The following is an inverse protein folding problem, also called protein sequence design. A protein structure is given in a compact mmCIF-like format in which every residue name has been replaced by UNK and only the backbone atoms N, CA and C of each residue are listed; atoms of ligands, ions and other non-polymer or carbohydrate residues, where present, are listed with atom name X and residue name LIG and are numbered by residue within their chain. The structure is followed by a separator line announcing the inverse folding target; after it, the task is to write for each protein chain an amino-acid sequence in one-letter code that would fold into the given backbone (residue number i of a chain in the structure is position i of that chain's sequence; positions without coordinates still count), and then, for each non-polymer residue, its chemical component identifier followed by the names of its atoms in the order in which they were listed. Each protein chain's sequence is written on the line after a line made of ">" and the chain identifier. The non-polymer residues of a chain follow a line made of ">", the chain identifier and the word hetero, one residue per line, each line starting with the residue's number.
data_IF_563755838470
#
_entry.id   IF_563755838470
#
_cell.length_a   1.000
_cell.length_b   1.000
_cell.length_c   1.000
_cell.angle_alpha   90.00
_cell.angle_beta   90.00
_cell.angle_gamma   90.00
#
_symmetry.space_group_name_H-M   'P 1'
#
loop_
_entity.id
_entity.type
_entity.pdbx_description
1 polymer ?
#
# COMPACT_ATOMS: atom_id res chain seq x y z
N UNK A 1 12.54 -33.98 39.98
CA UNK A 1 10.87 -33.74 39.91
C UNK A 1 10.56 -32.59 41.33
N UNK A 2 10.35 -31.25 40.85
CA UNK A 2 9.33 -30.61 41.25
C UNK A 2 9.13 -28.99 40.39
N UNK A 3 8.19 -28.97 40.07
CA UNK A 3 8.26 -27.96 38.66
C UNK A 3 7.56 -26.57 39.57
N UNK A 4 8.38 -25.39 38.48
CA UNK A 4 8.36 -24.64 38.61
C UNK A 4 6.73 -23.86 38.18
N UNK A 5 6.18 -22.88 39.39
CA UNK A 5 4.90 -22.58 38.69
C UNK A 5 4.96 -21.04 38.54
N UNK A 6 4.55 -20.46 37.44
CA UNK A 6 3.68 -18.86 36.64
C UNK A 6 4.08 -17.88 37.57
N UNK A 7 4.98 -17.56 37.14
CA UNK A 7 4.54 -15.86 37.19
C UNK A 7 4.72 -15.15 36.17
N UNK A 8 4.21 -14.34 35.25
CA UNK A 8 4.03 -13.08 34.22
C UNK A 8 2.83 -13.65 33.26
N UNK A 9 1.96 -12.62 33.62
CA UNK A 9 0.63 -12.70 32.53
C UNK A 9 -0.15 -11.09 33.04
N UNK A 10 0.00 -10.30 33.33
CA UNK A 10 -0.53 -8.78 33.17
C UNK A 10 0.29 -7.67 32.29
N UNK A 11 1.06 -7.83 31.70
CA UNK A 11 1.36 -6.65 30.65
C UNK A 11 1.01 -6.93 28.94
N UNK A 12 0.59 -7.74 28.43
CA UNK A 12 0.17 -7.71 27.06
C UNK A 12 -1.57 -6.99 26.76
N UNK A 13 -2.21 -6.75 27.78
CA UNK A 13 -3.78 -6.38 27.82
C UNK A 13 -4.07 -4.65 27.60
N UNK A 14 -3.09 -3.74 28.17
CA UNK A 14 -2.95 -2.77 28.22
C UNK A 14 -3.01 -1.69 26.53
N UNK A 15 -2.26 -2.64 25.80
CA UNK A 15 -1.48 -1.77 24.45
C UNK A 15 -2.74 -1.85 23.26
N UNK A 16 -3.77 -2.83 23.46
CA UNK A 16 -5.00 -2.98 22.30
C UNK A 16 -5.72 -2.26 22.55
N UNK A 17 -6.18 -1.18 23.83
CA UNK A 17 -7.30 -0.84 23.99
C UNK A 17 -6.94 1.07 23.53
N UNK A 18 -5.91 1.29 23.72
CA UNK A 18 -5.31 2.98 23.31
C UNK A 18 -5.68 2.90 21.36
N UNK A 19 -5.30 1.74 21.03
CA UNK A 19 -5.33 1.49 19.54
C UNK A 19 -6.74 1.60 18.63
N UNK A 20 -7.44 1.06 19.58
CA UNK A 20 -9.09 1.11 19.02
C UNK A 20 -9.37 2.22 18.89
N UNK A 21 -8.74 3.64 20.09
CA UNK A 21 -9.98 4.52 19.87
C UNK A 21 -9.61 5.70 18.84
N UNK A 22 -8.25 5.59 18.45
CA UNK A 22 -8.35 6.26 16.93
C UNK A 22 -8.83 5.64 15.90
N UNK A 23 -8.79 4.48 15.54
CA UNK A 23 -9.84 3.61 14.54
C UNK A 23 -11.17 3.94 14.75
N UNK A 24 -11.96 3.93 16.20
CA UNK A 24 -13.14 4.34 15.92
C UNK A 24 -13.64 5.82 16.00
N UNK A 25 -12.56 6.70 15.88
CA UNK A 25 -13.01 8.14 15.95
C UNK A 25 -12.62 8.56 14.67
N UNK A 26 -11.98 7.82 13.26
CA UNK A 26 -12.50 8.13 12.12
C UNK A 26 -13.93 7.62 11.67
N UNK A 27 -14.30 6.53 12.24
CA UNK A 27 -15.44 5.89 11.10
C UNK A 27 -16.75 6.27 11.54
N UNK A 28 -16.75 7.55 12.92
CA UNK A 28 -17.88 8.94 12.70
C UNK A 28 -17.44 10.29 13.29
N UNK A 29 -17.80 10.82 12.25
CA UNK A 29 -17.45 12.21 12.12
C UNK A 29 -16.51 12.41 11.03
N UNK A 30 -16.92 12.22 9.74
CA UNK A 30 -16.84 12.66 8.51
C UNK A 30 -17.96 13.26 7.49
N UNK A 31 -18.68 14.02 7.96
CA UNK A 31 -19.42 14.56 6.86
C UNK A 31 -19.08 15.18 5.98
N UNK A 32 -18.90 15.17 4.47
CA UNK A 32 -18.25 15.87 3.85
C UNK A 32 -18.95 15.21 2.76
N UNK A 33 -19.40 16.03 1.62
CA UNK A 33 -19.26 16.18 -0.15
C UNK A 33 -20.40 14.87 0.22
N UNK A 34 -22.14 15.66 -0.65
CA UNK A 34 -22.61 14.81 -1.92
C UNK A 34 -21.79 15.12 -3.34
N UNK A 35 -20.98 13.93 -3.48
CA UNK A 35 -20.46 14.29 -5.01
C UNK A 35 -20.91 12.70 -5.90
N UNK A 36 -21.86 12.35 -5.39
CA UNK A 36 -22.46 10.96 -6.83
C UNK A 36 -23.70 11.51 -7.34
N UNK A 37 -23.64 12.63 -8.06
CA UNK A 37 -25.01 12.84 -9.02
C UNK A 37 -24.77 11.86 -10.14
N UNK A 38 -25.39 11.12 -10.61
CA UNK A 38 -25.51 10.04 -11.54
C UNK A 38 -25.88 11.04 -12.76
N UNK A 39 -25.12 10.66 -13.99
CA UNK A 39 -25.19 11.53 -14.91
C UNK A 39 -25.15 10.25 -15.92
N UNK A 40 -26.15 10.40 -16.87
CA UNK A 40 -27.27 9.99 -18.02
C UNK A 40 -26.29 9.33 -18.96
N UNK A 41 -26.13 8.35 -19.80
CA UNK A 41 -25.12 7.90 -20.42
C UNK A 41 -24.99 8.31 -21.65
N UNK A 42 -23.41 9.73 -22.00
CA UNK A 42 -23.34 9.40 -23.39
C UNK A 42 -22.49 8.10 -23.86
N UNK A 43 -22.28 7.74 -24.98
CA UNK A 43 -22.07 6.55 -25.25
C UNK A 43 -20.25 6.50 -24.60
N UNK A 44 -19.88 6.24 -23.63
CA UNK A 44 -18.33 6.46 -23.33
C UNK A 44 -17.27 5.88 -24.89
N UNK A 45 -16.77 7.28 -24.38
CA UNK A 45 -15.61 6.95 -25.39
C UNK A 45 -14.54 5.89 -25.00
N UNK A 46 -14.31 4.96 -25.68
CA UNK A 46 -13.20 3.64 -25.35
C UNK A 46 -11.79 4.33 -24.40
N UNK A 47 -12.69 4.01 -23.20
CA UNK A 47 -11.25 3.98 -21.87
C UNK A 47 -9.54 3.65 -22.45
N UNK A 48 -8.64 4.39 -22.68
CA UNK A 48 -7.17 4.28 -22.69
C UNK A 48 -6.96 2.98 -22.47
N UNK A 49 -6.86 1.33 -22.65
CA UNK A 49 -6.26 0.20 -22.27
C UNK A 49 -5.31 0.29 -22.16
N UNK A 50 -4.01 1.72 -22.05
CA UNK A 50 -2.72 1.34 -21.22
C UNK A 50 -2.93 1.90 -19.84
N UNK A 51 -3.57 3.07 -19.83
CA UNK A 51 -4.15 3.47 -18.26
C UNK A 51 -5.09 2.82 -17.43
N UNK A 52 -6.56 2.86 -17.74
CA UNK A 52 -7.54 2.07 -16.92
C UNK A 52 -7.48 0.59 -16.75
N UNK A 53 -8.12 0.36 -15.54
CA UNK A 53 -8.27 -1.41 -15.58
C UNK A 53 -9.33 -2.06 -16.52
N UNK A 54 -9.10 -2.93 -16.66
CA UNK A 54 -10.04 -3.96 -18.06
C UNK A 54 -10.47 -5.24 -16.86
N UNK A 55 -11.60 -5.00 -17.58
CA UNK A 55 -12.18 -6.30 -17.15
C UNK A 55 -11.77 -7.41 -17.33
N UNK A 56 -11.18 -8.44 -18.77
CA UNK A 56 -10.38 -9.04 -19.31
C UNK A 56 -9.28 -9.34 -18.47
N UNK A 57 -8.13 -8.76 -17.71
CA UNK A 57 -7.38 -8.82 -16.82
C UNK A 57 -7.69 -9.19 -15.48
N UNK A 58 -8.79 -8.73 -15.06
CA UNK A 58 -9.51 -9.12 -14.02
C UNK A 58 -10.18 -10.15 -13.46
N UNK A 59 -10.49 -10.70 -14.83
CA UNK A 59 -11.44 -12.53 -15.00
C UNK A 59 -10.50 -13.48 -15.16
N UNK A 60 -9.02 -12.65 -15.91
CA UNK A 60 -7.95 -13.59 -16.11
C UNK A 60 -7.29 -14.43 -14.42
N UNK A 61 -7.23 -13.10 -13.40
CA UNK A 61 -6.76 -13.40 -12.64
C UNK A 61 -7.79 -12.99 -11.14
N UNK A 62 -9.03 -13.28 -10.76
CA UNK A 62 -10.20 -13.15 -10.27
C UNK A 62 -9.93 -12.76 -8.74
N UNK A 63 -9.30 -13.81 -8.46
CA UNK A 63 -8.62 -13.49 -6.79
C UNK A 63 -7.55 -12.73 -6.28
N UNK A 64 -6.87 -11.97 -7.53
CA UNK A 64 -6.47 -11.25 -7.56
C UNK A 64 -6.02 -9.60 -7.98
N UNK A 65 -6.89 -9.33 -7.63
CA UNK A 65 -7.46 -7.97 -7.84
C UNK A 65 -8.59 -7.25 -7.48
N UNK A 66 -8.88 -6.44 -6.34
CA UNK A 66 -9.15 -5.87 -5.60
C UNK A 66 -10.45 -5.11 -5.99
N UNK A 67 -10.25 -4.70 -7.69
CA UNK A 67 -11.74 -4.70 -8.22
C UNK A 67 -12.33 -6.15 -8.54
N UNK A 68 -12.45 -7.32 -8.49
CA UNK A 68 -12.97 -8.09 -8.80
C UNK A 68 -13.84 -8.64 -7.80
N UNK A 69 -14.67 -9.04 -7.97
CA UNK A 69 -15.74 -9.42 -6.25
C UNK A 69 -15.57 -10.70 -5.63
N UNK A 70 -14.61 -11.73 -5.96
CA UNK A 70 -13.54 -12.14 -5.67
C UNK A 70 -12.59 -11.96 -4.24
N UNK A 71 -12.47 -10.97 -4.64
CA UNK A 71 -11.17 -9.62 -3.59
C UNK A 71 -12.13 -9.09 -2.93
N UNK A 72 -13.18 -9.16 -3.22
CA UNK A 72 -14.35 -8.07 -2.16
C UNK A 72 -14.03 -8.19 -0.08
N UNK A 73 -13.97 -9.47 0.50
CA UNK A 73 -13.88 -9.72 1.64
C UNK A 73 -12.50 -9.14 2.11
N UNK A 74 -11.73 -9.47 0.84
CA UNK A 74 -10.13 -8.48 1.07
C UNK A 74 -10.12 -7.29 1.49
N UNK A 75 -10.63 -6.69 0.31
CA UNK A 75 -11.07 -4.93 0.08
C UNK A 75 -11.91 -4.40 1.20
N UNK A 76 -12.59 -5.24 2.22
CA UNK A 76 -13.77 -4.85 3.53
C UNK A 76 -12.68 -5.25 4.63
N UNK A 77 -11.68 -5.86 4.78
CA UNK A 77 -10.78 -6.46 5.66
C UNK A 77 -9.29 -6.00 6.32
N UNK A 78 -9.03 -5.63 4.80
CA UNK A 78 -7.80 -4.89 5.10
C UNK A 78 -7.38 -4.15 5.32
N UNK A 79 -8.36 -2.86 5.25
CA UNK A 79 -8.01 -1.50 5.62
C UNK A 79 -7.82 -1.92 6.95
N UNK A 80 -8.56 -2.32 8.05
CA UNK A 80 -8.44 -2.12 9.72
C UNK A 80 -6.96 -2.62 9.76
N UNK A 81 -6.53 -3.72 9.19
CA UNK A 81 -5.36 -4.34 9.53
C UNK A 81 -4.07 -3.34 8.89
N UNK A 82 -3.88 -2.56 7.85
CA UNK A 82 -3.58 -1.92 7.15
C UNK A 82 -3.09 -0.45 7.97
N UNK A 83 -4.28 -0.18 8.02
CA UNK A 83 -3.79 1.27 9.22
C UNK A 83 -3.49 0.98 10.57
N UNK A 84 -4.10 0.01 11.35
CA UNK A 84 -3.44 -0.45 12.44
C UNK A 84 -1.91 -0.66 12.03
N UNK A 85 -1.52 -1.34 11.86
CA UNK A 85 0.12 -2.00 11.05
C UNK A 85 0.78 -0.40 10.75
N UNK A 86 -0.14 0.46 10.21
CA UNK A 86 0.73 2.28 9.71
C UNK A 86 0.73 2.49 11.01
N UNK A 87 -0.09 2.62 11.79
CA UNK A 87 0.41 3.58 12.88
C UNK A 87 0.99 3.23 13.98
N UNK A 88 1.43 1.99 13.80
CA UNK A 88 2.69 1.26 14.88
C UNK A 88 3.68 1.48 13.97
N UNK A 89 4.34 1.85 12.67
CA UNK A 89 5.26 2.28 12.32
C UNK A 89 5.73 3.60 12.72
N UNK A 90 4.13 4.62 12.23
CA UNK A 90 3.89 6.04 12.65
C UNK A 90 5.01 6.35 14.10
N UNK A 91 4.06 5.55 14.80
CA UNK A 91 4.75 5.46 16.47
C UNK A 91 5.41 5.13 16.35
N UNK A 92 6.28 3.75 15.94
CA UNK A 92 7.30 3.77 16.20
C UNK A 92 8.80 5.28 15.30
N UNK A 93 8.36 5.39 14.38
CA UNK A 93 9.03 6.49 13.62
C UNK A 93 9.04 7.73 14.87
N UNK A 94 7.93 8.24 15.43
CA UNK A 94 7.89 9.40 16.12
C UNK A 94 8.28 9.00 17.15
N UNK A 95 8.30 7.69 18.03
CA UNK A 95 9.54 7.31 19.30
C UNK A 95 10.87 7.84 18.63
N UNK A 96 11.33 7.55 17.57
CA UNK A 96 12.71 7.55 17.24
C UNK A 96 13.13 9.26 17.23
N UNK A 97 14.60 9.39 18.31
CA UNK A 97 14.86 10.74 18.59
C UNK A 97 15.18 11.22 17.05
N UNK A 98 14.39 12.47 16.68
CA UNK A 98 14.73 13.29 15.60
C UNK A 98 14.03 12.78 14.17
N UNK A 99 13.84 11.62 14.23
CA UNK A 99 14.05 10.63 12.64
C UNK A 99 12.57 11.36 12.08
N UNK A 100 11.45 11.88 12.95
CA UNK A 100 10.03 12.18 12.32
C UNK A 100 10.33 13.77 11.65
N UNK A 101 11.46 14.57 12.03
CA UNK A 101 12.13 15.71 11.49
C UNK A 101 13.05 15.52 10.41
N UNK A 102 13.92 14.88 10.20
CA UNK A 102 14.55 14.16 8.99
C UNK A 102 13.82 13.53 7.77
N UNK A 103 12.14 12.85 8.48
CA UNK A 103 11.66 12.86 7.42
C UNK A 103 10.96 14.22 6.41
N UNK A 104 10.53 14.74 7.20
CA UNK A 104 10.07 16.36 6.81
C UNK A 104 10.89 16.55 5.83
N UNK A 105 12.50 17.14 6.62
CA UNK A 105 13.59 17.54 5.75
C UNK A 105 14.24 16.55 5.07
N UNK A 106 13.69 15.37 4.36
CA UNK A 106 14.54 14.42 3.42
C UNK A 106 14.90 15.39 2.84
N UNK A 107 14.40 15.78 1.68
CA UNK A 107 14.77 16.09 0.50
C UNK A 107 16.54 17.54 0.80
N UNK A 108 16.22 18.16 2.04
CA UNK A 108 17.42 19.11 2.61
C UNK A 108 18.44 18.22 2.95
N UNK A 109 18.40 16.80 3.37
CA UNK A 109 19.74 16.04 3.92
C UNK A 109 20.74 15.53 2.64
N UNK A 110 21.90 15.42 2.80
CA UNK A 110 22.78 14.62 2.18
C UNK A 110 22.60 13.63 1.69
N UNK A 111 23.43 12.85 0.54
CA UNK A 111 22.74 11.47 -0.12
C UNK A 111 23.01 10.13 1.11
N UNK A 112 24.00 10.87 2.24
CA UNK A 112 24.52 9.97 3.09
C UNK A 112 23.29 10.00 4.29
N UNK A 113 23.14 11.26 4.52
CA UNK A 113 21.95 11.28 5.63
C UNK A 113 20.84 10.42 5.23
N UNK A 114 20.08 10.63 3.91
CA UNK A 114 19.26 10.40 3.05
C UNK A 114 19.41 8.88 3.40
N UNK A 115 20.05 8.04 2.95
CA UNK A 115 20.88 6.69 3.02
C UNK A 115 20.61 6.55 4.80
N UNK A 116 20.85 7.33 5.50
CA UNK A 116 20.56 6.89 7.03
C UNK A 116 19.57 6.74 7.55
N UNK A 117 18.53 7.72 6.82
CA UNK A 117 16.93 7.92 7.48
C UNK A 117 16.31 6.75 6.89
N UNK A 118 16.71 6.18 5.65
CA UNK A 118 16.08 5.11 4.91
C UNK A 118 16.29 3.78 6.41
N UNK A 119 17.79 3.47 5.60
CA UNK A 119 17.79 1.84 6.82
C UNK A 119 17.19 2.12 8.37
N UNK A 120 17.18 3.60 8.98
CA UNK A 120 16.23 3.24 9.83
C UNK A 120 14.60 3.15 9.70
N UNK A 121 14.22 3.25 8.78
CA UNK A 121 12.75 3.70 8.73
C UNK A 121 12.53 2.00 8.61
N UNK A 122 13.71 1.53 7.46
CA UNK A 122 13.13 -0.18 6.84
C UNK A 122 13.66 -1.21 8.53
N UNK A 123 14.23 -0.57 9.05
CA UNK A 123 15.04 -1.25 10.60
C UNK A 123 12.97 -1.02 11.27
N UNK A 124 12.96 0.14 11.51
CA UNK A 124 11.67 0.49 12.33
C UNK A 124 10.42 -0.35 11.53
N UNK A 125 10.47 -0.59 10.33
CA UNK A 125 9.17 -1.19 9.86
C UNK A 125 8.93 -2.99 9.88
N UNK A 126 10.53 -3.12 9.78
CA UNK A 126 10.69 -4.84 9.71
C UNK A 126 10.41 -5.09 11.31
N UNK A 127 10.86 -4.14 12.70
CA UNK A 127 10.24 -4.70 13.59
C UNK A 127 8.90 -4.53 13.93
N UNK A 128 8.23 -3.39 13.45
CA UNK A 128 6.54 -3.73 13.51
C UNK A 128 6.12 -4.21 12.96
N UNK A 129 6.31 -4.87 11.95
CA UNK A 129 5.83 -6.53 11.18
C UNK A 129 5.53 -7.43 12.11
N UNK A 130 7.03 -7.64 12.80
CA UNK A 130 7.41 -8.71 13.99
C UNK A 130 7.91 -10.06 12.83
N UNK A 131 7.86 -9.83 11.72
CA UNK A 131 8.28 -10.70 10.39
C UNK A 131 10.00 -10.30 10.08
N UNK A 132 10.57 -11.61 9.63
CA UNK A 132 12.12 -11.84 9.22
C UNK A 132 11.98 -10.31 8.24
N UNK A 133 13.20 -10.26 8.07
CA UNK A 133 13.80 -8.79 7.49
C UNK A 133 13.90 -9.05 5.84
N UNK A 134 13.27 -8.88 5.25
CA UNK A 134 14.06 -9.20 3.69
C UNK A 134 15.13 -8.06 3.61
N UNK A 135 16.36 -8.78 2.29
CA UNK A 135 17.65 -8.15 2.16
C UNK A 135 17.11 -6.44 1.27
N UNK A 136 18.02 -6.05 1.98
CA UNK A 136 17.36 -4.06 1.80
C UNK A 136 19.02 -4.51 0.89
N UNK A 137 18.78 -3.49 -0.64
CA UNK A 137 19.93 -3.32 -1.65
C UNK A 137 19.94 -1.82 -1.86
N UNK A 138 20.46 -1.03 -1.68
CA UNK A 138 20.48 0.08 -2.43
C UNK A 138 21.71 0.06 -3.48
N UNK A 139 20.91 -0.06 -4.97
CA UNK A 139 21.84 -0.80 -6.26
C UNK A 139 21.88 1.03 -6.64
N UNK A 140 22.83 1.46 -7.05
CA UNK A 140 22.57 2.60 -8.13
C UNK A 140 22.77 2.04 -10.30
N UNK A 141 23.13 1.22 -9.71
CA UNK A 141 23.00 0.52 -11.42
C UNK A 141 22.38 -0.28 -11.63
N UNK A 142 20.54 -0.35 -10.71
CA UNK A 142 19.60 -0.67 -10.75
C UNK A 142 18.46 -0.18 -12.16
N UNK A 143 18.31 -1.25 -13.11
CA UNK A 143 17.32 -0.48 -14.22
C UNK A 143 16.12 -0.18 -13.67
N UNK A 144 15.55 -0.43 -12.85
CA UNK A 144 14.51 0.26 -12.33
C UNK A 144 14.61 0.83 -10.98
N UNK A 145 13.82 1.66 -10.73
CA UNK A 145 14.24 3.05 -9.72
C UNK A 145 13.81 2.18 -8.30
N UNK A 146 12.77 1.21 -7.99
CA UNK A 146 12.37 0.39 -6.91
C UNK A 146 11.85 -0.85 -7.98
N UNK A 147 12.03 -1.70 -7.22
CA UNK A 147 11.49 -3.03 -6.99
C UNK A 147 11.52 -4.65 -5.67
N UNK A 148 10.89 -5.17 -5.24
CA UNK A 148 10.49 -5.82 -4.58
C UNK A 148 10.89 -7.47 -5.58
N UNK A 149 12.07 -8.20 -4.99
CA UNK A 149 12.32 -9.39 -6.26
C UNK A 149 12.03 -10.34 -5.30
N UNK A 150 10.51 -11.55 -5.91
CA UNK A 150 10.48 -12.69 -4.74
C UNK A 150 10.45 -14.07 -5.77
N UNK A 151 10.02 -14.57 -4.77
CA UNK A 151 10.07 -16.19 -6.04
C UNK A 151 8.99 -17.08 -5.19
N UNK A 152 7.91 -17.23 -5.94
CA UNK A 152 6.40 -18.06 -5.50
C UNK A 152 7.06 -19.57 -5.11
N UNK A 153 8.05 -19.74 -6.23
CA UNK A 153 8.61 -21.69 -5.50
C UNK A 153 9.12 -21.70 -4.72
N UNK A 154 10.37 -20.74 -4.41
CA UNK A 154 11.01 -20.60 -3.13
C UNK A 154 10.66 -19.57 -2.14
N UNK A 155 9.47 -19.42 -1.66
CA UNK A 155 8.51 -18.34 -0.69
C UNK A 155 9.90 -18.02 0.82
N UNK A 156 10.39 -16.92 0.73
CA UNK A 156 11.23 -16.40 1.56
C UNK A 156 10.51 -14.78 2.24
N UNK A 157 12.02 -13.92 2.40
CA UNK A 157 11.85 -12.92 2.93
C UNK A 157 12.17 -11.77 2.12
N UNK A 158 12.58 -12.30 0.17
CA UNK A 158 12.57 -11.65 -0.68
C UNK A 158 13.49 -10.41 -0.41
N UNK A 159 13.81 -9.59 -1.67
CA UNK A 159 14.46 -8.43 -1.68
C UNK A 159 14.24 -7.07 -1.90
N UNK A 160 14.23 -6.06 -1.34
CA UNK A 160 14.05 -4.57 -1.48
C UNK A 160 14.75 -4.06 -2.22
N UNK A 161 14.72 -3.66 -3.51
CA UNK A 161 15.86 -3.17 -4.35
C UNK A 161 15.27 -1.81 -4.51
N UNK A 162 16.13 -0.96 -4.00
CA UNK A 162 16.25 0.78 -4.25
C UNK A 162 17.44 1.20 -4.87
N UNK A 163 16.92 2.10 -6.50
CA UNK A 163 18.51 3.00 -6.72
C UNK A 163 18.36 4.23 -6.49
N UNK A 164 18.89 4.47 -5.27
CA UNK A 164 19.27 5.58 -5.00
C UNK A 164 19.31 7.12 -5.60
N UNK A 165 20.16 6.93 -7.09
CA UNK A 165 20.63 7.95 -8.26
C UNK A 165 19.44 8.10 -8.91
N UNK A 166 18.34 6.86 -9.21
CA UNK A 166 17.14 7.68 -9.89
C UNK A 166 16.14 8.31 -8.95
N UNK A 167 15.76 7.68 -7.77
CA UNK A 167 14.44 8.22 -6.51
C UNK A 167 15.33 9.33 -6.03
N UNK A 168 16.55 10.06 -5.93
CA UNK A 168 17.18 11.13 -5.41
C UNK A 168 17.62 12.01 -6.54
N UNK A 169 16.73 11.85 -7.44
CA UNK A 169 16.74 12.97 -8.38
C UNK A 169 15.83 12.88 -9.31
N UNK A 170 14.46 12.25 -8.51
CA UNK A 170 13.09 12.58 -8.66
C UNK A 170 12.37 13.78 -8.93
N UNK A 171 11.30 14.04 -9.05
CA UNK A 171 10.95 15.49 -8.90
C UNK A 171 10.31 15.34 -7.63
N UNK A 172 9.70 14.65 -6.57
CA UNK A 172 9.07 14.11 -5.67
C UNK A 172 10.45 13.71 -4.89
N UNK A 173 11.35 14.39 -4.23
CA UNK A 173 12.33 13.60 -3.53
C UNK A 173 11.67 12.17 -2.03
N UNK A 174 10.91 12.89 -1.89
CA UNK A 174 10.20 11.76 -0.74
C UNK A 174 10.08 10.55 -1.08
N UNK A 175 9.41 10.35 -2.51
CA UNK A 175 9.16 8.77 -3.29
C UNK A 175 10.38 8.05 -2.68
N UNK A 176 11.87 8.29 -2.63
CA UNK A 176 12.52 7.35 -2.16
C UNK A 176 11.91 6.84 -0.63
N UNK A 177 11.43 7.33 0.17
CA UNK A 177 10.77 7.28 1.45
C UNK A 177 9.68 6.33 1.50
N UNK A 178 8.81 6.62 0.37
CA UNK A 178 7.65 5.86 0.26
C UNK A 178 7.66 4.41 -0.73
N UNK A 179 8.73 4.66 -1.72
CA UNK A 179 9.07 3.41 -2.14
C UNK A 179 9.79 2.39 -1.56
N UNK A 180 10.84 2.66 -0.19
CA UNK A 180 11.02 1.76 0.38
C UNK A 180 10.16 1.04 1.43
N UNK A 181 8.81 2.12 1.99
CA UNK A 181 7.82 1.91 3.02
C UNK A 181 6.95 0.95 2.28
N UNK A 182 6.94 0.90 0.93
CA UNK A 182 6.07 0.44 0.01
C UNK A 182 6.97 -1.08 -0.62
N UNK A 183 7.98 -0.96 -0.83
CA UNK A 183 8.32 -2.30 -1.23
C UNK A 183 8.95 -3.39 0.27
N UNK A 184 9.62 -2.80 1.33
CA UNK A 184 9.09 -3.28 2.51
C UNK A 184 7.72 -4.30 2.30
N UNK A 185 6.77 -3.24 2.69
CA UNK A 185 5.41 -3.75 2.76
C UNK A 185 5.42 -5.20 2.01
N UNK A 186 5.86 -5.08 0.56
CA UNK A 186 5.87 -6.71 -0.12
C UNK A 186 6.39 -7.68 0.15
N UNK A 187 7.77 -7.24 0.80
CA UNK A 187 8.13 -8.46 1.78
C UNK A 187 7.43 -9.29 3.15
N UNK A 188 6.66 -8.29 3.52
CA UNK A 188 5.51 -8.52 4.85
C UNK A 188 4.32 -9.54 4.10
N UNK A 189 3.82 -8.67 3.18
CA UNK A 189 2.72 -9.37 2.70
C UNK A 189 2.93 -10.27 1.64
N UNK A 190 4.24 -10.78 1.12
CA UNK A 190 4.36 -12.45 0.48
C UNK A 190 5.20 -13.36 1.52
N UNK A 191 5.47 -12.92 2.54
CA UNK A 191 5.73 -13.77 3.58
C UNK A 191 4.49 -14.42 4.23
N UNK A 192 3.15 -13.79 4.37
CA UNK A 192 1.61 -14.08 4.45
C UNK A 192 1.48 -14.90 3.71
N UNK A 193 1.56 -14.38 2.54
CA UNK A 193 0.68 -15.20 1.42
C UNK A 193 1.18 -16.51 1.44
N UNK A 194 2.31 -16.60 1.57
CA UNK A 194 3.15 -17.78 1.17
C UNK A 194 3.17 -18.69 2.98
N UNK A 195 2.87 -18.29 3.64
CA UNK A 195 3.15 -18.64 5.37
C UNK A 195 1.88 -20.15 5.13
N UNK A 196 0.88 -20.53 4.61
CA UNK A 196 0.25 -21.39 4.85
C UNK A 196 -0.68 -20.60 5.72
N UNK A 197 -1.09 -19.69 6.10
CA UNK A 197 -1.85 -18.86 7.32
C UNK A 197 -3.30 -19.02 6.24
N UNK A 198 -4.36 -19.71 6.75
CA UNK A 198 -5.77 -19.36 6.29
C UNK A 198 -6.03 -18.39 6.15
N UNK A 199 -6.57 -16.96 6.12
CA UNK A 199 -6.63 -15.79 6.33
C UNK A 199 -6.92 -15.14 4.78
N UNK A 200 -7.76 -14.75 4.70
CA UNK A 200 -8.52 -13.67 3.94
C UNK A 200 -7.20 -12.85 3.41
N UNK A 201 -6.78 -11.93 4.08
CA UNK A 201 -4.81 -11.36 3.58
C UNK A 201 -4.23 -12.32 2.98
N UNK A 202 -3.81 -13.45 3.62
CA UNK A 202 -2.55 -14.21 2.89
C UNK A 202 -3.19 -15.07 1.72
N UNK A 203 -4.67 -15.23 1.47
CA UNK A 203 -4.96 -15.82 -0.15
C UNK A 203 -5.26 -14.70 -1.05
N UNK A 204 -5.43 -13.81 -0.42
CA UNK A 204 -5.46 -12.12 -1.16
C UNK A 204 -4.23 -11.78 -1.72
N UNK A 205 -3.33 -11.76 -1.17
CA UNK A 205 -1.87 -11.65 -1.39
C UNK A 205 -0.98 -12.79 -1.99
N UNK A 206 -1.42 -13.74 -2.17
CA UNK A 206 -0.82 -15.29 -2.61
C UNK A 206 -1.32 -15.03 -3.88
N UNK A 207 -2.71 -14.97 -4.41
CA UNK A 207 -3.25 -14.58 -5.55
C UNK A 207 -2.32 -13.20 -6.62
N UNK A 208 -1.97 -12.46 -5.77
CA UNK A 208 -1.70 -11.00 -6.48
C UNK A 208 -0.20 -11.20 -7.22
N UNK A 209 0.53 -12.03 -5.92
CA UNK A 209 1.74 -12.26 -6.36
C UNK A 209 2.23 -13.60 -7.23
N UNK A 210 1.43 -14.31 -7.39
CA UNK A 210 1.20 -15.27 -8.11
C UNK A 210 0.48 -14.56 -9.66
N UNK A 211 -0.32 -14.06 -9.60
CA UNK A 211 -0.96 -12.85 -10.96
C UNK A 211 0.37 -12.16 -11.75
N UNK A 212 1.34 -11.49 -10.72
CA UNK A 212 2.19 -10.45 -11.15
C UNK A 212 3.24 -11.50 -11.52
N UNK A 213 3.47 -12.65 -11.14
CA UNK A 213 4.93 -13.54 -11.47
C UNK A 213 4.25 -13.90 -12.96
N UNK A 214 2.86 -14.35 -13.25
CA UNK A 214 2.39 -14.70 -14.52
C UNK A 214 2.69 -13.32 -15.37
N UNK A 215 2.41 -12.03 -15.23
CA UNK A 215 2.39 -11.19 -15.75
C UNK A 215 3.74 -11.21 -16.15
N UNK A 216 4.56 -11.14 -15.31
CA UNK A 216 6.09 -11.17 -15.83
C UNK A 216 6.69 -12.00 -17.00
N UNK A 217 6.53 -13.27 -16.38
CA UNK A 217 6.86 -14.25 -17.20
C UNK A 217 6.01 -14.49 -18.86
N UNK A 218 5.08 -14.14 -18.69
CA UNK A 218 4.41 -14.22 -20.18
C UNK A 218 4.68 -12.92 -20.46
N UNK A 219 4.53 -11.87 -20.52
CA UNK A 219 4.92 -10.32 -20.75
C UNK A 219 3.50 -9.81 -21.58
N UNK A 220 2.92 -9.88 -20.29
CA UNK A 220 1.75 -9.43 -20.55
C UNK A 220 1.50 -8.12 -20.58
N UNK A 221 0.52 -7.56 -21.48
CA UNK A 221 0.72 -6.11 -21.28
C UNK A 221 -0.44 -6.01 -20.88
N UNK A 222 -0.76 -5.13 -19.56
CA UNK A 222 -1.27 -4.84 -18.66
C UNK A 222 -1.43 -3.08 -18.71
N UNK A 223 -2.97 -2.93 -18.00
CA UNK A 223 -2.68 -1.08 -18.08
C UNK A 223 -2.62 -0.41 -16.41
N UNK A 224 -1.92 0.71 -16.35
CA UNK A 224 -1.86 1.38 -15.29
C UNK A 224 -2.68 0.41 -13.23
N UNK A 225 -3.82 0.68 -14.10
CA UNK A 225 -4.62 0.43 -13.10
C UNK A 225 -4.77 -1.07 -12.65
N UNK A 226 -5.07 -1.81 -13.84
CA UNK A 226 -4.91 -3.28 -13.62
C UNK A 226 -3.48 -3.59 -12.71
N UNK A 227 -2.24 -2.88 -12.97
CA UNK A 227 -1.18 -3.13 -12.23
C UNK A 227 -1.61 -2.86 -10.67
N UNK A 228 -2.26 -1.57 -10.08
CA UNK A 228 -1.92 -1.14 -8.86
C UNK A 228 -3.34 -1.43 -7.85
N UNK A 229 -4.04 -2.11 -8.84
CA UNK A 229 -5.23 -2.71 -7.96
C UNK A 229 -5.04 -4.36 -7.81
N UNK A 230 -3.82 -5.05 -8.39
CA UNK A 230 -3.35 -5.95 -7.53
C UNK A 230 -3.45 -5.89 -5.96
N UNK A 231 -4.02 -6.82 -5.43
CA UNK A 231 -4.25 -6.83 -4.01
C UNK A 231 -3.08 -6.73 -3.42
N UNK A 232 -2.11 -6.69 -3.46
CA UNK A 232 -0.93 -6.99 -2.93
C UNK A 232 -0.38 -5.17 -3.18
N UNK A 233 -0.49 -5.05 -4.44
CA UNK A 233 -0.07 -3.40 -4.43
C UNK A 233 -0.83 -2.31 -4.28
N UNK A 234 -2.05 -2.63 -4.24
CA UNK A 234 -2.95 -1.33 -3.44
C UNK A 234 -3.25 -1.39 -2.11
N UNK A 235 -2.50 -2.46 -1.67
CA UNK A 235 -2.77 -2.55 0.01
C UNK A 235 -1.12 -1.84 0.07
N UNK A 236 0.14 -1.92 -0.67
CA UNK A 236 1.04 -1.91 -0.17
C UNK A 236 1.21 -0.38 -0.71
N UNK A 237 0.65 0.26 -1.83
CA UNK A 237 0.20 1.60 -2.00
C UNK A 237 -0.30 2.71 -0.94
N UNK A 238 -1.19 2.12 -0.79
CA UNK A 238 -2.03 2.23 0.56
C UNK A 238 -1.37 2.88 2.06
N UNK A 239 -0.75 2.04 2.19
CA UNK A 239 -0.05 1.63 3.65
C UNK A 239 1.47 2.78 3.49
N UNK A 240 1.81 2.90 2.29
CA UNK A 240 2.72 3.89 2.01
C UNK A 240 2.56 5.42 2.21
N UNK A 241 1.09 5.58 1.42
CA UNK A 241 0.34 6.69 1.41
C UNK A 241 -0.29 7.15 2.79
N UNK A 242 -0.44 6.49 3.31
CA UNK A 242 -1.01 6.24 5.06
C UNK A 242 -0.04 7.00 6.04
N UNK A 243 0.95 6.39 5.73
CA UNK A 243 2.11 5.94 7.04
C UNK A 243 2.95 7.82 6.71
N UNK A 244 3.13 7.99 5.45
CA UNK A 244 3.69 9.49 4.98
C UNK A 244 2.50 10.45 5.22
N UNK A 245 1.55 10.13 4.93
CA UNK A 245 0.49 11.65 4.99
C UNK A 245 0.42 11.84 6.59
N UNK A 246 -0.06 10.80 7.40
CA UNK A 246 -0.36 11.14 8.86
C UNK A 246 1.49 11.06 9.43
N UNK A 247 2.44 10.61 9.49
CA UNK A 247 3.70 11.26 9.56
C UNK A 247 3.74 12.66 9.50
N UNK A 248 3.88 12.80 8.35
CA UNK A 248 4.25 14.34 8.15
C UNK A 248 2.89 15.20 8.37
N UNK A 249 1.74 15.13 8.79
CA UNK A 249 0.48 15.87 8.82
C UNK A 249 0.39 16.61 7.21
N UNK A 250 0.56 15.90 6.20
CA UNK A 250 0.29 16.00 5.19
C UNK A 250 1.19 17.20 4.42
N UNK A 251 2.10 17.25 4.81
CA UNK A 251 3.33 18.18 4.65
C UNK A 251 4.12 17.42 3.17
N UNK A 252 3.98 16.10 2.90
CA UNK A 252 4.64 15.46 1.93
C UNK A 252 2.93 14.66 1.42
N UNK A 253 2.99 15.37 0.08
CA UNK A 253 2.15 15.22 -0.73
C UNK A 253 2.12 13.72 -1.44
N UNK A 254 1.20 12.57 -1.34
CA UNK A 254 1.65 11.53 -1.80
C UNK A 254 1.08 11.08 -3.34
N UNK A 255 0.02 12.51 -3.88
CA UNK A 255 -1.17 12.28 -4.78
C UNK A 255 -0.58 11.81 -6.18
N UNK A 256 0.39 11.52 -6.33
CA UNK A 256 0.86 10.68 -7.53
C UNK A 256 1.18 9.71 -7.74
N UNK A 257 1.17 9.18 -6.66
CA UNK A 257 1.59 7.56 -5.75
C UNK A 257 0.71 6.66 -5.75
N UNK A 258 0.55 5.85 -6.77
CA UNK A 258 -0.53 4.77 -7.11
C UNK A 258 -1.96 5.33 -7.85
N UNK A 259 -2.61 4.86 -7.13
CA UNK A 259 -4.17 5.06 -7.93
C UNK A 259 -5.08 5.93 -7.01
N UNK A 260 -6.17 6.38 -7.50
CA UNK A 260 -6.74 7.86 -6.32
C UNK A 260 -7.33 6.29 -4.99
N UNK A 261 -7.59 5.15 -5.74
CA UNK A 261 -8.01 4.40 -4.45
C UNK A 261 -7.12 3.89 -3.48
N UNK A 262 -5.89 4.45 -3.71
CA UNK A 262 -4.70 4.42 -2.36
C UNK A 262 -4.09 5.43 -2.01
N UNK A 263 -4.67 6.26 -2.26
CA UNK A 263 -4.32 7.91 -1.99
C UNK A 263 -5.02 8.11 -0.96
N UNK A 264 -4.46 8.40 0.31
CA UNK A 264 -4.54 9.11 1.53
C UNK A 264 -4.80 10.46 1.53
N UNK A 265 -5.42 11.51 1.62
CA UNK A 265 -4.90 13.16 2.44
C UNK A 265 -5.40 13.08 4.38
N UNK A 266 -4.26 13.66 4.73
CA UNK A 266 -4.92 13.75 6.13
C UNK A 266 -5.79 15.02 6.30
N UNK A 267 -6.94 14.65 7.01
CA UNK A 267 -7.99 15.03 7.22
C UNK A 267 -9.22 15.04 6.45
N UNK A 268 -8.53 14.33 4.99
CA UNK A 268 -9.34 14.21 4.21
C UNK A 268 -9.79 12.59 3.75
N UNK A 269 -9.19 11.94 5.00
CA UNK A 269 -8.81 9.85 4.44
C UNK A 269 -8.46 9.43 2.99
N UNK A 270 -9.47 8.61 2.23
CA UNK A 270 -8.69 8.48 0.91
C UNK A 270 -9.55 8.93 0.02
N UNK A 271 -8.92 9.46 -0.67
CA UNK A 271 -8.84 10.31 -2.24
C UNK A 271 -10.50 9.47 -2.76
N UNK A 272 -10.57 8.01 -3.22
CA UNK A 272 -11.55 7.52 -3.44
C UNK A 272 -11.72 6.02 -2.26
N UNK A 273 -12.60 5.87 -1.39
CA UNK A 273 -12.81 4.92 -0.65
C UNK A 273 -13.70 3.87 -1.23
N UNK A 274 -12.28 2.95 -1.51
CA UNK A 274 -12.84 1.49 -2.57
C UNK A 274 -13.86 0.82 -1.77
N UNK A 275 -13.65 0.36 -0.55
CA UNK A 275 -14.55 -0.76 0.01
C UNK A 275 -15.37 0.11 0.08
N UNK A 276 -15.60 1.84 0.80
CA UNK A 276 -17.16 2.68 0.64
C UNK A 276 -17.90 2.04 -0.77
N UNK A 277 -17.12 2.58 -2.06
CA UNK A 277 -17.55 2.35 -3.32
C UNK A 277 -18.40 0.47 -3.67
N UNK A 278 -17.28 0.00 -3.08
CA UNK A 278 -17.44 -1.47 -3.40
C UNK A 278 -18.93 -2.08 -2.24
N UNK A 279 -18.84 -1.62 -1.22
CA UNK A 279 -20.49 -1.26 -0.55
C UNK A 279 -21.77 -0.97 -1.24
N UNK A 280 -21.44 0.13 -1.58
CA UNK A 280 -22.82 1.20 -2.60
C UNK A 280 -23.12 0.62 -3.92
N UNK A 281 -21.91 -0.28 -4.60
CA UNK A 281 -22.08 -0.46 -5.86
C UNK A 281 -22.35 -2.27 -6.33
N UNK A 282 -23.41 -2.70 -7.18
CA UNK A 282 -23.22 -3.87 -7.57
C UNK A 282 -22.05 -4.14 -8.02
N UNK A 283 -21.58 -5.94 -7.50
CA UNK A 283 -20.34 -6.60 -7.40
C UNK A 283 -19.78 -6.04 -9.22
N UNK A 284 -20.95 -6.28 -10.54
CA UNK A 284 -20.59 -6.25 -11.41
C UNK A 284 -20.05 -4.90 -12.00
N UNK A 285 -20.78 -3.93 -11.20
CA UNK A 285 -20.53 -2.28 -11.34
C UNK A 285 -19.12 -1.93 -11.36
N UNK A 286 -18.58 -1.90 -9.91
CA UNK A 286 -17.42 -1.55 -9.39
C UNK A 286 -16.19 -1.49 -10.38
N UNK A 287 -15.88 -2.62 -11.50
CA UNK A 287 -14.95 -2.02 -12.40
C UNK A 287 -15.55 -0.46 -12.99
N UNK A 288 -16.43 -0.19 -13.45
CA UNK A 288 -16.97 0.63 -14.31
C UNK A 288 -16.78 1.70 -13.44
N UNK A 289 -16.99 1.93 -12.09
CA UNK A 289 -17.46 2.93 -11.08
C UNK A 289 -16.41 3.00 -10.50
N UNK A 290 -15.32 2.50 -10.50
CA UNK A 290 -13.69 2.98 -9.92
C UNK A 290 -13.36 3.44 -11.07
N UNK A 291 -13.18 2.99 -12.74
CA UNK A 291 -12.65 3.55 -14.08
C UNK A 291 -13.85 4.70 -14.33
N UNK A 292 -14.53 5.28 -13.78
CA UNK A 292 -15.17 6.35 -14.08
C UNK A 292 -14.61 7.72 -13.39
N UNK A 293 -14.23 7.66 -11.67
CA UNK A 293 -13.93 7.57 -10.84
C UNK A 293 -12.25 8.20 -11.23
N UNK A 294 -11.56 7.21 -11.94
CA UNK A 294 -9.83 7.55 -11.98
C UNK A 294 -9.60 8.43 -13.09
N UNK A 295 -10.70 8.49 -13.80
CA UNK A 295 -10.72 9.85 -15.01
C UNK A 295 -10.10 10.74 -14.78
N UNK A 296 -10.28 11.07 -13.52
CA UNK A 296 -9.83 12.59 -12.72
C UNK A 296 -8.42 12.30 -12.98
N UNK A 297 -7.65 11.36 -12.41
CA UNK A 297 -5.99 10.78 -11.94
C UNK A 297 -5.63 10.54 -13.47
N UNK A 298 -6.02 10.19 -14.69
CA UNK A 298 -5.81 10.38 -15.95
C UNK A 298 -5.76 11.58 -16.57
N UNK A 299 -6.61 12.76 -16.49
CA UNK A 299 -6.58 14.15 -16.75
C UNK A 299 -5.66 14.78 -16.12
N UNK A 300 -5.46 14.97 -14.48
CA UNK A 300 -4.64 15.60 -13.84
C UNK A 300 -3.07 14.80 -14.64
N UNK A 301 -2.25 13.57 -14.72
CA UNK A 301 -1.15 13.15 -15.28
C UNK A 301 -0.91 13.41 -16.85
N UNK A 302 -2.43 13.81 -17.59
CA UNK A 302 -1.85 13.98 -19.21
C UNK A 302 -1.93 15.40 -19.38
N UNK A 303 -2.06 16.53 -17.96
CA UNK A 303 -1.94 17.67 -18.28
C UNK A 303 -0.63 18.14 -17.54
N UNK A 304 0.63 17.35 -17.02
CA UNK A 304 2.16 17.66 -16.75
C UNK A 304 3.09 16.80 -17.44
#
# INVERSE_FOLDING_TARGET
>A
MRQIGLLILSFTLGIFITASAHAAQYSREMTAGSFYKYYSAVSPEPLDPTFFANSSFQNLFPGASVLHFESRNFLEESLLTTYAQGDALISAIRSEPGLAELVVNFPQLSELERIQVMNRIFTLQVMASGMPAPELLLDNSARKSTFFQFDPTQPGTGKVILNPVKLFADANPHAALLFLIHETRHSYQFQIGFSGIGSVDATAYQSGFLAQKQVFDQELKISFCDFLTLNHEYEAFLFGNYVMEVLTSGVVKTADMGTLASQYLTGLGLRLDLPKLARETDSQDLLDAFNELEKTQYEERSRG
#
